data_IF_132744772394
#
_entry.id   IF_132744772394
#
_cell.length_a   1.000
_cell.length_b   1.000
_cell.length_c   1.000
_cell.angle_alpha   90.00
_cell.angle_beta   90.00
_cell.angle_gamma   90.00
#
_symmetry.space_group_name_H-M   'P 1'
#
loop_
_entity.id
_entity.type
_entity.pdbx_description
1 polymer ?
#
# COMPACT_ATOMS: atom_id res chain seq x y z
N UNK A 1 27.98 -5.53 -28.33
CA UNK A 1 27.40 -5.08 -27.78
C UNK A 1 27.10 -6.62 -26.59
N UNK A 2 27.06 -6.78 -25.37
CA UNK A 2 26.80 -7.59 -24.70
C UNK A 2 25.04 -7.95 -24.73
N UNK A 3 25.55 -9.32 -25.18
CA UNK A 3 24.16 -10.12 -25.62
C UNK A 3 23.33 -10.23 -23.83
N UNK A 4 22.97 -9.42 -23.54
CA UNK A 4 21.87 -8.94 -22.09
C UNK A 4 20.76 -8.54 -22.81
N UNK A 5 20.00 -10.14 -22.17
CA UNK A 5 18.45 -10.19 -22.32
C UNK A 5 17.42 -8.98 -21.74
N UNK A 6 16.55 -8.72 -22.27
CA UNK A 6 15.61 -7.21 -21.56
C UNK A 6 15.00 -7.87 -20.25
N UNK A 7 14.59 -9.24 -20.38
CA UNK A 7 14.25 -9.53 -19.05
C UNK A 7 15.43 -9.86 -17.91
N UNK A 8 16.33 -10.27 -17.88
CA UNK A 8 17.50 -9.99 -17.50
C UNK A 8 17.90 -8.61 -16.40
N UNK A 9 17.63 -7.64 -17.35
CA UNK A 9 17.76 -5.95 -16.82
C UNK A 9 16.61 -5.99 -15.97
N UNK A 10 15.10 -6.02 -16.49
CA UNK A 10 14.42 -6.28 -15.57
C UNK A 10 14.14 -6.79 -14.66
N UNK A 11 14.62 -8.10 -14.11
CA UNK A 11 15.13 -9.07 -13.34
C UNK A 11 15.70 -8.33 -12.27
N UNK A 12 16.77 -7.92 -12.90
CA UNK A 12 17.71 -7.21 -11.90
C UNK A 12 17.52 -6.34 -11.11
N UNK A 13 16.78 -5.50 -11.71
CA UNK A 13 15.95 -3.85 -11.45
C UNK A 13 15.13 -4.37 -10.31
N UNK A 14 13.99 -5.51 -10.49
CA UNK A 14 13.49 -5.87 -9.40
C UNK A 14 13.79 -6.47 -8.16
N UNK A 15 15.07 -7.35 -8.50
CA UNK A 15 15.61 -7.39 -7.16
C UNK A 15 16.22 -6.89 -6.13
N UNK A 16 16.99 -5.70 -7.18
CA UNK A 16 17.69 -4.29 -6.56
C UNK A 16 16.45 -3.49 -5.50
N UNK A 17 15.46 -3.61 -6.53
CA UNK A 17 14.06 -2.61 -6.07
C UNK A 17 13.30 -3.84 -4.31
N UNK A 18 13.32 -4.68 -4.73
CA UNK A 18 13.12 -5.28 -3.23
C UNK A 18 14.37 -4.98 -2.17
N UNK A 19 14.86 -5.13 -2.53
CA UNK A 19 16.15 -4.91 -1.45
C UNK A 19 15.84 -4.06 -0.47
N UNK A 20 15.99 -2.75 -1.99
CA UNK A 20 15.65 -1.52 -1.39
C UNK A 20 14.33 -1.11 0.00
N UNK A 21 13.50 -2.10 -0.58
CA UNK A 21 11.88 -2.02 -0.16
C UNK A 21 12.04 -2.43 1.45
N UNK A 22 12.80 -3.32 1.88
CA UNK A 22 13.25 -4.68 2.93
C UNK A 22 13.85 -3.05 3.76
N UNK A 23 15.04 -2.68 3.79
CA UNK A 23 15.45 -1.93 4.10
C UNK A 23 14.83 -0.47 4.47
N UNK A 24 14.50 -0.10 3.64
CA UNK A 24 13.47 1.07 3.94
C UNK A 24 12.29 0.95 4.89
N UNK A 25 11.80 -0.08 5.17
CA UNK A 25 10.40 -0.93 5.51
C UNK A 25 11.17 -0.98 6.68
N UNK A 26 12.41 -1.77 7.19
CA UNK A 26 12.88 -1.67 8.50
C UNK A 26 13.14 -0.49 9.33
N UNK A 27 14.07 0.01 8.14
CA UNK A 27 14.54 2.08 9.02
C UNK A 27 13.17 2.60 9.33
N UNK A 28 11.99 2.83 8.26
CA UNK A 28 10.47 3.13 9.00
C UNK A 28 9.90 2.66 9.90
N UNK A 29 9.85 1.47 10.42
CA UNK A 29 9.24 1.05 10.93
C UNK A 29 10.21 1.09 13.03
N UNK A 30 11.64 0.74 12.50
CA UNK A 30 12.61 1.52 13.85
C UNK A 30 12.11 2.81 13.83
N UNK A 31 12.36 3.52 12.92
CA UNK A 31 11.94 5.24 13.50
C UNK A 31 10.24 5.20 14.26
N UNK A 32 9.33 4.40 13.87
CA UNK A 32 8.39 4.57 14.43
C UNK A 32 7.84 3.98 15.93
N UNK A 33 8.55 3.01 16.11
CA UNK A 33 8.77 1.91 17.37
C UNK A 33 10.17 3.07 18.22
N UNK A 34 10.80 3.08 17.81
CA UNK A 34 12.69 3.45 18.66
C UNK A 34 12.25 5.30 18.98
N UNK A 35 12.39 5.27 17.92
CA UNK A 35 12.38 7.05 17.82
C UNK A 35 11.23 7.67 18.54
N UNK A 36 10.08 7.70 17.52
CA UNK A 36 8.60 7.98 17.91
C UNK A 36 8.48 7.43 19.28
N UNK A 37 8.28 6.27 19.59
CA UNK A 37 8.05 5.81 21.06
C UNK A 37 6.38 5.51 20.54
N UNK A 38 6.05 5.23 19.64
CA UNK A 38 4.84 5.18 19.05
C UNK A 38 3.99 3.52 19.75
N UNK A 39 2.81 3.81 20.74
CA UNK A 39 2.90 2.37 21.39
C UNK A 39 2.04 1.44 20.45
N UNK A 40 2.69 0.64 19.73
CA UNK A 40 2.03 -0.32 18.72
C UNK A 40 1.37 -1.95 19.98
N UNK A 41 -0.18 -1.54 19.99
CA UNK A 41 -0.81 -2.30 20.73
C UNK A 41 -0.89 -3.91 20.11
N UNK A 42 -0.23 -4.23 18.38
CA UNK A 42 -0.93 -4.89 17.17
C UNK A 42 0.82 -5.28 17.22
N UNK A 43 0.43 -7.09 16.49
CA UNK A 43 1.77 -7.40 16.56
C UNK A 43 2.45 -6.47 15.17
N UNK A 44 3.64 -6.08 15.36
CA UNK A 44 4.94 -5.78 14.46
C UNK A 44 5.26 -6.40 13.15
N UNK A 45 4.67 -7.37 13.24
CA UNK A 45 5.00 -8.12 11.84
C UNK A 45 3.72 -8.09 10.54
N UNK A 46 2.48 -7.59 11.35
CA UNK A 46 1.47 -7.48 9.82
C UNK A 46 1.64 -5.82 9.97
N UNK A 47 2.41 -5.46 10.74
CA UNK A 47 2.22 -3.69 10.19
C UNK A 47 3.77 -3.75 9.41
N UNK A 48 4.76 -4.25 9.35
CA UNK A 48 5.61 -4.85 8.64
C UNK A 48 5.55 -5.60 6.66
N UNK A 49 4.15 -5.95 7.10
CA UNK A 49 3.50 -7.10 5.90
C UNK A 49 2.41 -5.57 5.14
N UNK A 50 1.92 -5.08 5.74
CA UNK A 50 0.94 -4.18 5.10
C UNK A 50 2.52 -3.05 4.28
N UNK A 51 3.29 -2.19 5.27
CA UNK A 51 4.29 -1.38 4.77
C UNK A 51 4.79 -1.77 3.60
N UNK A 52 5.52 -2.97 3.07
CA UNK A 52 6.16 -3.86 2.61
C UNK A 52 4.62 -3.98 0.98
N UNK A 53 3.20 -4.59 1.45
CA UNK A 53 2.26 -4.59 0.07
C UNK A 53 2.57 -3.27 -0.32
N UNK A 54 2.20 -2.21 0.62
CA UNK A 54 1.95 -0.63 -0.46
C UNK A 54 3.03 -0.65 -0.57
N UNK A 55 4.65 -0.62 -0.65
CA UNK A 55 5.92 -0.15 -1.19
C UNK A 55 5.74 -1.19 -2.77
N UNK A 56 5.63 -2.33 -2.69
CA UNK A 56 5.24 -2.84 -4.32
C UNK A 56 4.36 -2.63 -4.59
N UNK A 57 3.13 -2.07 -3.88
CA UNK A 57 1.80 -0.96 -5.32
C UNK A 57 2.38 0.27 -5.93
N UNK A 58 3.54 1.10 -4.78
CA UNK A 58 4.31 2.04 -4.87
C UNK A 58 5.18 1.66 -6.27
N UNK A 59 5.88 0.53 -6.34
CA UNK A 59 6.67 0.54 -7.08
C UNK A 59 6.19 0.41 -8.33
N UNK A 60 5.16 -0.73 -8.55
CA UNK A 60 4.48 -1.28 -9.71
C UNK A 60 3.63 0.10 -10.26
N UNK A 61 3.49 0.93 -9.55
CA UNK A 61 3.10 2.74 -10.29
C UNK A 61 4.14 3.06 -10.85
N UNK A 62 4.84 2.74 -9.81
CA UNK A 62 6.56 3.67 -10.73
C UNK A 62 6.79 2.94 -12.15
N UNK A 63 6.48 2.15 -12.64
CA UNK A 63 6.87 1.19 -13.62
C UNK A 63 6.03 1.76 -14.56
N UNK A 64 4.59 1.92 -14.18
CA UNK A 64 3.45 1.63 -15.44
C UNK A 64 3.65 3.65 -15.58
N UNK A 65 4.34 4.23 -14.42
CA UNK A 65 4.26 5.99 -15.38
C UNK A 65 5.76 6.07 -15.85
N UNK A 66 7.24 5.35 -15.64
CA UNK A 66 7.41 4.92 -16.65
C UNK A 66 7.62 4.41 -18.14
N UNK A 67 7.12 3.37 -18.10
CA UNK A 67 6.29 2.78 -19.29
C UNK A 67 5.61 3.87 -20.24
N UNK A 68 5.27 4.65 -19.69
CA UNK A 68 3.91 5.62 -20.19
C UNK A 68 4.40 6.89 -20.89
N UNK A 69 5.91 7.32 -19.95
CA UNK A 69 6.92 8.60 -20.12
C UNK A 69 7.96 8.33 -21.31
N UNK A 70 8.13 9.04 -22.12
CA UNK A 70 8.68 9.18 -23.01
C UNK A 70 10.71 10.24 -22.58
N UNK A 71 10.20 10.90 -21.51
CA UNK A 71 11.03 11.58 -21.00
C UNK A 71 11.25 11.61 -19.56
N UNK A 72 12.43 11.98 -18.86
CA UNK A 72 12.15 11.69 -17.49
C UNK A 72 11.66 13.26 -16.91
N UNK A 73 11.22 14.39 -17.53
CA UNK A 73 11.01 15.15 -17.14
C UNK A 73 9.20 15.11 -17.35
N UNK A 74 8.62 14.22 -18.01
CA UNK A 74 7.27 13.93 -17.80
C UNK A 74 6.70 12.68 -17.01
N UNK A 75 7.45 12.24 -16.84
CA UNK A 75 7.76 11.25 -15.57
C UNK A 75 7.78 11.50 -14.08
N UNK A 76 8.50 12.65 -13.99
CA UNK A 76 8.35 13.53 -12.72
C UNK A 76 7.11 14.44 -12.50
N UNK A 77 6.49 14.40 -13.63
CA UNK A 77 5.42 15.76 -13.59
C UNK A 77 4.66 14.95 -13.31
N UNK A 78 4.46 13.61 -13.83
CA UNK A 78 3.16 12.93 -14.04
C UNK A 78 3.62 11.94 -12.48
N UNK A 79 4.28 11.91 -11.73
CA UNK A 79 4.46 11.12 -10.88
C UNK A 79 3.50 12.32 -9.51
N UNK A 80 4.15 13.12 -9.74
CA UNK A 80 3.88 14.43 -8.74
C UNK A 80 2.56 14.73 -8.73
N UNK A 81 1.70 14.87 -10.07
CA UNK A 81 0.71 15.19 -10.38
C UNK A 81 -0.34 14.04 -9.82
N UNK A 82 0.23 12.66 -9.68
CA UNK A 82 -0.63 11.75 -9.07
C UNK A 82 -0.69 11.72 -7.58
N UNK A 83 0.72 11.61 -7.13
CA UNK A 83 0.75 11.68 -6.16
C UNK A 83 0.18 12.75 -5.02
N UNK A 84 -0.25 14.01 -5.20
CA UNK A 84 -0.80 14.71 -4.28
C UNK A 84 -2.26 14.45 -4.26
N UNK A 85 -2.84 14.09 -5.43
CA UNK A 85 -4.61 13.81 -5.01
C UNK A 85 -4.79 12.36 -4.46
N UNK A 86 -4.09 11.64 -4.69
CA UNK A 86 -3.72 10.11 -3.62
C UNK A 86 -3.64 10.44 -2.11
N UNK A 87 -2.73 11.42 -1.98
CA UNK A 87 -2.09 11.88 -0.56
C UNK A 87 -3.74 12.64 0.18
N UNK A 88 -4.09 13.44 -0.63
CA UNK A 88 -5.40 13.98 -0.27
C UNK A 88 -6.72 13.20 0.08
N UNK A 89 -6.91 12.19 -0.58
CA UNK A 89 -8.10 11.56 -0.71
C UNK A 89 -7.70 10.08 0.30
N UNK A 90 -6.22 10.11 0.68
CA UNK A 90 -5.75 8.71 1.51
C UNK A 90 -6.15 8.72 3.24
N UNK A 91 -7.20 9.99 3.53
CA UNK A 91 -7.37 10.26 4.76
C UNK A 91 -6.10 10.88 5.73
N UNK A 92 -5.05 10.88 5.44
CA UNK A 92 -3.79 11.27 5.92
C UNK A 92 -4.20 12.98 6.32
N UNK A 93 -4.36 13.73 5.53
CA UNK A 93 -4.33 15.13 5.55
C UNK A 93 -5.75 15.39 5.89
N UNK A 94 -6.51 15.04 5.14
CA UNK A 94 -8.23 14.94 5.67
C UNK A 94 -8.91 13.98 5.80
N UNK A 95 -9.65 13.98 7.52
CA UNK A 95 -10.24 12.70 7.42
C UNK A 95 -11.64 12.78 6.92
N UNK A 96 -11.59 11.76 6.44
CA UNK A 96 -12.56 10.44 5.19
C UNK A 96 -13.99 11.21 5.84
N UNK A 97 -14.49 11.10 6.99
CA UNK A 97 -15.53 12.09 7.46
C UNK A 97 -15.99 13.06 6.88
N UNK A 98 -15.26 14.20 7.07
CA UNK A 98 -15.30 15.58 6.29
C UNK A 98 -15.57 15.05 4.96
N UNK A 99 -15.26 14.51 4.15
CA UNK A 99 -15.28 14.19 2.66
C UNK A 99 -16.83 14.30 2.31
N UNK A 100 -17.46 14.85 1.20
CA UNK A 100 -18.49 14.43 0.45
C UNK A 100 -18.72 12.58 -0.17
N UNK A 101 -20.00 12.14 0.46
CA UNK A 101 -20.30 11.05 -0.02
C UNK A 101 -19.42 9.96 -1.35
N UNK A 102 -19.40 10.68 -2.50
CA UNK A 102 -19.41 10.23 -3.37
C UNK A 102 -17.20 10.35 -3.37
N UNK A 103 -16.82 11.41 -2.56
CA UNK A 103 -15.32 11.36 -2.53
C UNK A 103 -14.94 10.36 -1.65
N UNK A 104 -15.79 10.13 -0.60
CA UNK A 104 -15.12 9.23 0.33
C UNK A 104 -15.61 7.91 -0.60
N UNK A 105 -16.29 7.17 -1.53
CA UNK A 105 -16.61 6.06 -2.27
C UNK A 105 -14.92 5.68 -3.01
N UNK A 106 -14.57 7.33 -3.39
CA UNK A 106 -13.29 7.13 -4.80
C UNK A 106 -11.87 7.01 -3.73
N UNK A 107 -12.29 7.70 -2.62
CA UNK A 107 -10.85 7.85 -1.43
C UNK A 107 -10.78 5.45 -1.08
N UNK A 108 -11.94 5.12 -1.07
CA UNK A 108 -12.04 4.05 -0.56
C UNK A 108 -11.63 2.80 -1.55
N UNK A 109 -11.67 3.28 -3.09
CA UNK A 109 -11.32 2.48 -3.64
C UNK A 109 -9.16 2.66 -4.08
N UNK A 110 -8.95 3.58 -3.68
CA UNK A 110 -7.43 3.95 -3.65
C UNK A 110 -6.80 2.95 -2.56
N UNK A 111 -5.78 2.06 -2.87
CA UNK A 111 -4.73 1.39 -1.87
C UNK A 111 -4.06 1.79 -0.63
N UNK A 112 -3.73 3.38 -0.61
CA UNK A 112 -3.40 4.11 0.50
C UNK A 112 -4.24 4.23 1.46
N UNK A 113 -5.96 4.83 0.98
CA UNK A 113 -6.55 4.96 2.08
C UNK A 113 -6.56 3.40 2.91
N UNK A 114 -6.94 2.20 2.42
CA UNK A 114 -6.93 0.95 3.45
C UNK A 114 -6.18 1.05 3.91
N UNK A 115 -4.35 1.17 3.25
CA UNK A 115 -3.28 0.69 4.07
C UNK A 115 -3.50 1.75 5.37
N UNK A 116 -3.57 3.00 5.17
CA UNK A 116 -3.43 4.17 6.59
C UNK A 116 -4.05 3.75 7.38
N UNK A 117 -5.73 3.04 6.84
CA UNK A 117 -6.63 2.79 7.99
C UNK A 117 -6.18 1.41 8.83
N UNK A 118 -5.48 0.51 7.59
CA UNK A 118 -5.11 -1.16 8.57
C UNK A 118 -4.18 -0.63 9.85
N UNK A 119 -3.23 0.09 9.36
CA UNK A 119 -2.29 1.13 9.98
C UNK A 119 -2.35 1.04 11.15
N UNK A 120 -3.25 2.05 11.45
CA UNK A 120 -3.93 2.80 12.57
C UNK A 120 -4.25 2.01 12.98
N UNK A 121 -5.57 0.95 12.87
CA UNK A 121 -6.24 0.03 13.49
C UNK A 121 -5.25 -1.19 14.18
N UNK A 122 -4.24 -1.51 13.36
CA UNK A 122 -3.28 -2.11 14.36
C UNK A 122 -2.35 -1.62 15.23
N UNK A 123 -1.91 -0.50 15.11
CA UNK A 123 -1.41 0.83 16.17
C UNK A 123 -2.19 0.69 17.36
N UNK A 124 -3.27 1.51 17.20
CA UNK A 124 -4.04 1.68 18.12
C UNK A 124 -4.88 0.67 18.92
N UNK A 125 -4.89 -0.27 18.31
CA UNK A 125 -6.31 -1.27 18.63
C UNK A 125 -5.63 -2.42 18.93
N UNK A 126 -4.32 -2.39 18.49
CA UNK A 126 -3.78 -3.65 18.64
C UNK A 126 -4.19 -5.11 18.33
N UNK A 127 -5.31 -4.93 16.70
CA UNK A 127 -5.46 -5.84 16.10
C UNK A 127 -4.86 -6.54 15.31
N UNK A 128 -5.36 -8.28 15.73
CA UNK A 128 -4.85 -9.24 14.76
C UNK A 128 -5.55 -10.34 13.93
N UNK A 129 -5.08 -10.73 12.80
CA UNK A 129 -5.96 -11.17 12.02
C UNK A 129 -5.89 -12.68 12.73
N UNK A 130 -5.51 -13.05 13.03
CA UNK A 130 -5.55 -14.35 14.07
C UNK A 130 -7.11 -14.52 14.83
N UNK A 131 -7.57 -13.38 15.63
CA UNK A 131 -8.22 -13.07 16.75
C UNK A 131 -9.82 -13.58 16.44
N UNK A 132 -9.77 -14.24 15.63
CA UNK A 132 -11.14 -14.98 15.21
C UNK A 132 -11.69 -15.97 16.50
N UNK A 133 -10.48 -16.46 17.62
CA UNK A 133 -11.40 -17.12 17.76
C UNK A 133 -11.66 -16.65 19.74
N UNK A 134 -11.50 -15.39 19.70
CA UNK A 134 -11.91 -15.01 21.26
C UNK A 134 -13.13 -14.70 21.37
N UNK A 135 -14.19 -14.65 20.71
CA UNK A 135 -15.37 -13.89 19.93
C UNK A 135 -16.76 -15.02 20.66
N UNK A 136 -15.82 -16.25 21.77
CA UNK A 136 -17.17 -16.78 22.43
C UNK A 136 -17.71 -16.53 23.78
N UNK A 137 -16.93 -15.02 24.15
CA UNK A 137 -17.73 -14.59 25.67
C UNK A 137 -18.44 -13.01 25.46
N UNK A 138 -17.65 -12.38 24.57
CA UNK A 138 -18.44 -10.94 24.72
C UNK A 138 -19.85 -10.83 23.65
N UNK A 139 -20.40 -9.94 24.32
CA UNK A 139 -21.78 -9.01 23.55
C UNK A 139 -21.93 -8.80 22.48
N UNK A 140 -22.88 -9.13 21.53
CA UNK A 140 -23.46 -8.99 19.99
C UNK A 140 -23.35 -7.98 19.36
N UNK A 141 -23.41 -6.32 20.39
CA UNK A 141 -23.23 -5.11 19.76
C UNK A 141 -21.58 -5.35 19.77
N UNK A 142 -20.79 -5.94 19.94
CA UNK A 142 -19.39 -5.23 19.65
C UNK A 142 -18.63 -6.10 18.58
N UNK A 143 -19.87 -7.14 18.79
CA UNK A 143 -18.91 -7.98 17.42
C UNK A 143 -19.31 -7.58 15.79
N UNK A 144 -20.37 -7.08 15.71
CA UNK A 144 -20.19 -6.16 14.48
C UNK A 144 -19.35 -4.99 14.16
N UNK A 145 -18.94 -4.05 14.88
CA UNK A 145 -17.84 -3.43 14.39
C UNK A 145 -16.70 -4.23 14.62
N UNK A 146 -16.30 -5.24 15.31
CA UNK A 146 -14.70 -5.87 15.49
C UNK A 146 -14.52 -6.54 14.32
N UNK A 147 -15.90 -7.15 13.88
CA UNK A 147 -16.02 -8.03 12.25
C UNK A 147 -15.87 -7.17 10.97
N UNK A 148 -15.90 -5.93 11.15
CA UNK A 148 -15.87 -4.95 10.11
C UNK A 148 -14.25 -4.85 10.17
N UNK A 149 -13.21 -4.94 10.91
CA UNK A 149 -12.13 -4.26 10.91
C UNK A 149 -10.85 -5.35 10.71
N UNK A 150 -11.46 -6.39 10.86
CA UNK A 150 -9.98 -7.62 10.77
C UNK A 150 -10.41 -7.63 8.97
N UNK A 151 -12.07 -7.45 8.54
CA UNK A 151 -12.54 -7.07 7.39
C UNK A 151 -11.08 -6.55 6.27
N UNK A 152 -10.97 -5.48 7.32
CA UNK A 152 -10.44 -3.96 6.40
C UNK A 152 -8.82 -4.03 6.15
N UNK A 153 -7.93 -5.29 7.09
CA UNK A 153 -6.77 -5.69 6.86
C UNK A 153 -7.00 -6.85 5.76
N UNK A 154 -7.89 -7.34 6.04
CA UNK A 154 -7.84 -8.65 4.59
C UNK A 154 -8.45 -7.87 3.51
N UNK A 155 -9.16 -6.51 2.94
CA UNK A 155 -9.63 -6.07 2.33
C UNK A 155 -8.64 -5.47 1.48
N UNK A 156 -7.43 -4.50 2.18
CA UNK A 156 -6.31 -4.01 2.19
C UNK A 156 -5.21 -5.00 1.55
N UNK A 157 -4.86 -6.21 2.04
CA UNK A 157 -4.19 -7.26 1.25
C UNK A 157 -4.60 -7.41 0.05
N UNK A 158 -5.87 -7.87 0.00
CA UNK A 158 -6.45 -7.57 -1.48
C UNK A 158 -6.45 -6.66 -2.47
N UNK A 159 -6.93 -5.73 -1.96
CA UNK A 159 -6.97 -4.61 -2.53
C UNK A 159 -5.33 -4.14 -3.69
N UNK A 160 -4.60 -3.83 -2.71
CA UNK A 160 -2.92 -3.79 -2.67
C UNK A 160 -2.86 -4.81 -3.90
N UNK A 161 -2.83 -6.03 -4.07
CA UNK A 161 -2.69 -7.08 -4.69
C UNK A 161 -3.25 -6.94 -5.98
N UNK A 162 -4.18 -6.54 -5.83
CA UNK A 162 -4.96 -6.35 -7.07
C UNK A 162 -4.43 -5.17 -7.80
N UNK A 163 -4.53 -3.71 -7.35
CA UNK A 163 -3.67 -2.84 -7.64
C UNK A 163 -2.08 -3.23 -8.16
N UNK A 164 -1.44 -3.99 -7.75
CA UNK A 164 -0.34 -4.09 -8.08
C UNK A 164 -0.34 -4.94 -9.45
N UNK A 165 -1.23 -5.97 -9.51
CA UNK A 165 -1.49 -6.64 -10.83
C UNK A 165 -1.70 -5.84 -11.57
N UNK A 166 -2.93 -4.97 -11.57
CA UNK A 166 -3.28 -4.40 -13.17
C UNK A 166 -2.14 -3.26 -13.14
N UNK A 167 -1.31 -2.65 -12.18
CA UNK A 167 -0.53 -1.87 -12.75
C UNK A 167 0.64 -2.76 -13.27
N UNK A 168 1.02 -3.61 -13.49
CA UNK A 168 2.04 -4.67 -13.91
C UNK A 168 1.36 -4.75 -15.29
N UNK A 169 -0.04 -5.10 -15.45
CA UNK A 169 -0.83 -5.76 -16.50
C UNK A 169 -0.52 -4.51 -17.66
N UNK A 170 -0.83 -3.36 -16.87
CA UNK A 170 -1.14 -1.94 -17.37
C UNK A 170 0.55 -1.86 -18.39
N UNK A 171 1.42 -1.82 -17.49
CA UNK A 171 2.82 -1.47 -17.64
C UNK A 171 3.15 -2.27 -18.95
N UNK A 172 3.02 -3.84 -18.81
CA UNK A 172 3.34 -4.85 -19.82
C UNK A 172 2.38 -4.18 -21.09
N UNK A 173 1.09 -3.85 -21.09
CA UNK A 173 0.85 -3.33 -22.39
C UNK A 173 1.61 -2.43 -23.22
N UNK A 174 1.30 -1.71 -22.38
CA UNK A 174 2.18 -0.32 -22.46
C UNK A 174 3.59 -0.69 -23.56
N UNK A 175 4.16 -1.37 -22.87
CA UNK A 175 6.26 -1.33 -23.49
C UNK A 175 5.72 -2.66 -24.59
N UNK A 176 4.49 -3.21 -24.43
CA UNK A 176 4.52 -4.59 -26.14
C UNK A 176 3.76 -3.71 -26.79
N UNK A 177 2.94 -2.46 -26.69
CA UNK A 177 2.65 -1.44 -27.91
C UNK A 177 4.08 -0.57 -28.30
N UNK A 178 4.49 -0.48 -27.54
CA UNK A 178 5.98 0.61 -28.13
C UNK A 178 7.07 -0.23 -28.62
N UNK A 179 7.24 -1.38 -28.33
CA UNK A 179 8.08 -2.54 -29.34
C UNK A 179 7.44 -3.14 -30.77
#
# INVERSE_FOLDING_TARGET
MAGVQPSEILASHIMTQCGVMIIQTAITLSFILLVFNIPCAGPVAWLAVITLLQGFAGMSFGFLISSLCDSEALAMQLSIGSFYPCLLLSGILWPLEGMSSWLQTLAKLLPNTLACQAMRDIMLRGWDISQSDVYLGVNITASSHLQSHSLIIQLQAISSTIWIMIFLVLSWIVVKNKL
#
